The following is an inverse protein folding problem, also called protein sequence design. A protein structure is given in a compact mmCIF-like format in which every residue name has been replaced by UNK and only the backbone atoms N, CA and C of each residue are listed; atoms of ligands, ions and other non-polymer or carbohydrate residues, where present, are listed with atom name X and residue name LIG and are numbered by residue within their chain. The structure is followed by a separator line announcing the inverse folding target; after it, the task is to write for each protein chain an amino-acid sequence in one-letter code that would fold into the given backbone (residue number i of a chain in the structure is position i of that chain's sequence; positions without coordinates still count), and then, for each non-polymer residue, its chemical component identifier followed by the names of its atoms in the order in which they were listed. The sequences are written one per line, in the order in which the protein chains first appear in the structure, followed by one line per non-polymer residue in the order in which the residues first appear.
data_IF_639047053933
#
_entry.id   IF_639047053933
#
_cell.length_a   1.000
_cell.length_b   1.000
_cell.length_c   1.000
_cell.angle_alpha   90.00
_cell.angle_beta   90.00
_cell.angle_gamma   90.00
#
_symmetry.space_group_name_H-M   'P 1'
#
loop_
_entity.id
_entity.type
_entity.pdbx_description
1 polymer ?
#
# COMPACT_ATOMS: atom_id res chain seq x y z
N UNK A 1 -1.40 3.21 23.14
CA UNK A 1 -1.27 2.62 22.36
C UNK A 1 -1.39 3.35 20.68
N UNK A 2 -1.32 2.87 19.42
CA UNK A 2 -1.90 3.93 17.88
C UNK A 2 -2.76 3.69 18.74
N UNK A 3 -3.70 4.96 17.68
CA UNK A 3 -5.58 5.13 17.81
C UNK A 3 -6.04 3.89 17.06
N UNK A 4 -5.34 2.99 16.10
CA UNK A 4 -5.55 1.98 14.93
C UNK A 4 -5.41 0.61 15.68
N UNK A 5 -5.33 0.57 17.14
CA UNK A 5 -4.93 -0.76 18.00
C UNK A 5 -5.70 -0.67 19.48
N UNK A 6 -7.24 -0.02 19.12
CA UNK A 6 -8.13 0.45 20.10
C UNK A 6 -8.85 -0.92 20.19
N UNK A 7 -8.89 -1.82 21.66
CA UNK A 7 -9.68 -2.94 21.26
C UNK A 7 -11.14 -2.71 21.24
N UNK A 8 -11.48 -4.14 20.08
CA UNK A 8 -13.19 -3.88 20.22
C UNK A 8 -13.44 -3.28 18.60
N UNK A 9 -12.66 -2.29 18.37
CA UNK A 9 -12.50 -1.33 16.69
C UNK A 9 -11.86 -2.16 15.96
N UNK A 10 -12.88 -1.91 14.56
CA UNK A 10 -12.05 -1.84 13.78
C UNK A 10 -11.25 -0.71 13.22
N UNK A 11 -10.27 -1.83 12.35
CA UNK A 11 -9.53 -0.52 11.75
C UNK A 11 -9.24 -0.85 10.01
N UNK A 12 -8.87 -0.15 9.38
CA UNK A 12 -8.78 0.28 7.96
C UNK A 12 -7.24 0.87 7.50
N UNK A 13 -6.36 0.18 6.86
CA UNK A 13 -5.18 1.01 6.35
C UNK A 13 -5.30 0.76 4.59
N UNK A 14 -4.79 1.97 4.42
CA UNK A 14 -5.16 2.09 2.89
C UNK A 14 -3.63 2.40 2.58
N UNK A 15 -3.03 1.96 1.39
CA UNK A 15 -1.71 2.41 0.61
C UNK A 15 -2.20 2.91 -0.42
N UNK A 16 -1.51 3.82 -1.07
CA UNK A 16 -1.42 4.26 -2.49
C UNK A 16 -0.18 4.52 -3.20
N UNK A 17 -0.17 3.63 -3.90
CA UNK A 17 0.77 4.13 -5.17
C UNK A 17 0.51 4.98 -6.35
N UNK A 18 0.74 6.22 -6.62
CA UNK A 18 -0.10 6.97 -7.31
C UNK A 18 0.21 6.97 -8.32
N UNK A 19 1.21 6.20 -9.03
CA UNK A 19 1.73 6.08 -10.41
C UNK A 19 0.33 5.30 -11.25
N UNK A 20 0.57 5.30 -12.39
CA UNK A 20 -0.30 4.83 -13.50
C UNK A 20 -0.26 3.11 -13.80
N UNK A 21 0.60 2.47 -13.36
CA UNK A 21 1.08 1.03 -12.99
C UNK A 21 0.88 0.60 -11.86
N UNK A 22 0.48 1.99 -10.19
CA UNK A 22 0.57 1.24 -9.13
C UNK A 22 -0.47 0.57 -8.90
N UNK A 23 -1.12 1.28 -7.55
CA UNK A 23 -2.44 0.59 -6.97
C UNK A 23 -2.78 1.09 -5.64
N UNK A 24 -4.12 0.44 -5.24
CA UNK A 24 -4.39 0.80 -4.10
C UNK A 24 -4.79 -0.51 -3.26
N UNK A 25 -4.20 -0.68 -1.88
CA UNK A 25 -4.16 -1.92 -1.42
C UNK A 25 -4.72 -1.23 -0.07
N UNK A 26 -6.04 -2.05 0.25
CA UNK A 26 -6.72 -1.95 1.58
C UNK A 26 -6.77 -3.07 2.37
N UNK A 27 -6.02 -2.93 3.69
CA UNK A 27 -5.71 -3.52 4.77
C UNK A 27 -7.14 -3.84 5.73
N UNK A 28 -7.79 -4.03 6.10
CA UNK A 28 -9.07 -4.66 7.28
C UNK A 28 -8.84 -5.30 8.29
N UNK A 29 -9.50 -5.01 9.56
CA UNK A 29 -9.53 -6.02 10.33
C UNK A 29 -10.39 -5.79 11.64
N UNK A 30 -10.26 -6.44 12.43
CA UNK A 30 -11.07 -6.26 13.65
C UNK A 30 -10.10 -6.42 15.17
N UNK A 31 -9.69 -5.42 15.92
CA UNK A 31 -8.91 -5.48 17.20
C UNK A 31 -9.79 -6.12 17.66
N UNK A 32 -9.21 -7.57 18.48
CA UNK A 32 -9.38 -7.98 19.68
C UNK A 32 -10.16 -7.22 20.59
N UNK A 33 -10.85 -7.85 21.34
CA UNK A 33 -11.52 -7.41 23.10
C UNK A 33 -10.36 -7.38 23.76
N UNK A 34 -10.59 -6.50 24.75
CA UNK A 34 -9.89 -5.43 25.77
C UNK A 34 -9.41 -7.24 26.56
N UNK A 35 -8.36 -7.68 26.72
CA UNK A 35 -7.71 -8.60 27.87
C UNK A 35 -7.50 -9.90 26.89
N UNK A 36 -8.10 -9.89 25.50
CA UNK A 36 -7.91 -11.46 24.55
C UNK A 36 -6.50 -11.76 24.41
N UNK A 37 -6.11 -12.42 24.53
CA UNK A 37 -4.94 -13.29 24.24
C UNK A 37 -4.47 -13.03 22.76
N UNK A 38 -3.63 -12.42 21.92
CA UNK A 38 -3.37 -12.45 20.88
C UNK A 38 -2.27 -12.81 19.99
N UNK A 39 -2.10 -13.95 19.25
CA UNK A 39 -1.10 -14.28 18.75
C UNK A 39 -0.64 -13.14 17.41
N UNK A 40 0.31 -13.11 17.54
CA UNK A 40 1.14 -12.32 16.47
C UNK A 40 0.36 -10.91 16.09
N UNK A 41 1.44 -10.13 14.78
CA UNK A 41 0.11 -8.96 14.65
C UNK A 41 -0.76 -9.25 14.09
N UNK A 42 -2.30 -8.43 14.54
CA UNK A 42 -3.15 -8.67 14.80
C UNK A 42 -4.00 -8.40 13.03
N UNK A 43 -3.04 -7.12 12.16
CA UNK A 43 -3.28 -7.43 10.89
C UNK A 43 -2.82 -8.37 10.18
N UNK A 44 -2.23 -9.39 10.72
CA UNK A 44 -1.86 -10.48 9.30
C UNK A 44 -2.43 -11.14 9.10
N UNK A 45 -3.77 -11.11 9.55
CA UNK A 45 -5.43 -11.76 9.71
C UNK A 45 -6.07 -10.94 8.66
N UNK A 46 -5.48 -9.42 8.26
CA UNK A 46 -6.49 -8.88 7.44
C UNK A 46 -6.89 -9.37 6.33
N UNK A 47 -8.75 -8.81 6.49
CA UNK A 47 -9.09 -9.01 4.66
C UNK A 47 -8.02 -7.94 4.07
N UNK A 48 -8.00 -8.48 2.97
CA UNK A 48 -6.80 -7.15 2.16
C UNK A 48 -8.13 -7.55 0.74
N UNK A 49 -8.25 -6.58 0.38
CA UNK A 49 -8.44 -6.04 -1.46
C UNK A 49 -7.09 -4.70 -2.17
N UNK A 50 -7.20 -5.36 -3.53
CA UNK A 50 -5.95 -4.35 -4.31
C UNK A 50 -6.87 -4.45 -5.29
N UNK A 51 -6.75 -2.49 -6.11
CA UNK A 51 -7.01 -2.15 -7.51
C UNK A 51 -5.96 -1.93 -7.56
N UNK A 52 -5.52 -2.34 -9.05
CA UNK A 52 -4.75 -1.98 -10.03
C UNK A 52 -5.28 -0.31 -10.20
N UNK A 53 -4.20 0.85 -10.37
CA UNK A 53 -4.73 2.23 -10.31
C UNK A 53 -6.15 2.09 -11.52
N UNK A 54 -7.08 2.76 -11.73
CA UNK A 54 -8.12 2.74 -12.41
C UNK A 54 -7.75 4.35 -13.10
N UNK A 55 -7.37 3.37 -14.54
CA UNK A 55 -6.88 4.46 -15.41
C UNK A 55 -8.13 5.41 -16.67
N UNK A 56 -8.07 6.52 -16.69
CA UNK A 56 -8.49 6.64 -18.05
C UNK A 56 -7.70 7.43 -19.07
N UNK A 57 -7.85 6.83 -20.21
CA UNK A 57 -6.90 7.33 -21.19
C UNK A 57 -8.07 8.30 -21.92
N UNK A 58 -6.79 9.32 -22.69
CA UNK A 58 -7.64 9.88 -23.42
C UNK A 58 -6.32 10.30 -24.59
N UNK A 59 -7.24 11.12 -26.10
CA UNK A 59 -6.25 11.83 -27.06
C UNK A 59 -5.83 13.20 -26.72
N UNK A 60 -4.95 13.26 -26.30
CA UNK A 60 -3.80 14.74 -26.61
C UNK A 60 -2.79 14.68 -27.75
N UNK A 61 -3.56 15.55 -29.18
CA UNK A 61 -3.54 15.55 -30.33
C UNK A 61 -2.93 14.40 -31.12
N UNK A 62 -1.88 14.09 -31.12
CA UNK A 62 -1.14 12.50 -31.78
C UNK A 62 -0.76 11.91 -30.83
N UNK A 63 -0.93 12.34 -29.55
CA UNK A 63 -0.58 10.77 -28.09
C UNK A 63 -1.77 10.64 -27.14
N UNK A 64 -2.03 9.23 -27.26
CA UNK A 64 -2.66 8.95 -25.81
C UNK A 64 -2.18 9.05 -24.69
N UNK A 65 -2.70 9.66 -23.92
CA UNK A 65 -2.32 9.89 -22.22
C UNK A 65 -2.77 9.39 -21.17
N UNK A 66 -2.40 8.70 -20.55
CA UNK A 66 -3.26 7.92 -19.23
C UNK A 66 -2.99 8.70 -17.94
N UNK A 67 -3.96 8.51 -17.57
CA UNK A 67 -4.31 9.55 -16.17
C UNK A 67 -5.16 8.40 -15.00
N UNK A 68 -4.98 9.17 -14.08
CA UNK A 68 -5.52 7.96 -12.91
C UNK A 68 -7.92 8.91 -13.44
N UNK A 69 -8.47 8.08 -13.42
CA UNK A 69 -9.86 7.81 -13.34
C UNK A 69 -10.36 8.34 -11.76
N UNK A 70 -11.08 9.77 -11.75
CA UNK A 70 -11.30 10.33 -10.61
C UNK A 70 -12.53 9.82 -10.55
N UNK A 71 -13.72 9.23 -11.11
CA UNK A 71 -14.81 9.04 -11.12
C UNK A 71 -14.32 7.48 -9.75
N UNK A 72 -13.83 6.71 -10.82
CA UNK A 72 -13.21 5.15 -10.55
C UNK A 72 -12.65 5.03 -9.05
N UNK A 73 -11.76 5.92 -8.53
CA UNK A 73 -11.24 6.42 -7.90
C UNK A 73 -11.65 6.34 -6.10
N UNK A 74 -12.49 7.68 -6.54
CA UNK A 74 -13.67 7.87 -6.13
C UNK A 74 -14.60 6.48 -5.79
N UNK A 75 -15.49 5.96 -6.09
CA UNK A 75 -16.03 4.71 -6.61
C UNK A 75 -15.46 3.61 -5.31
N UNK A 76 -14.03 3.61 -5.55
CA UNK A 76 -13.02 2.67 -4.45
C UNK A 76 -13.14 3.20 -3.42
N UNK A 77 -12.87 4.67 -3.35
CA UNK A 77 -12.37 5.05 -1.58
C UNK A 77 -13.43 5.37 -0.92
N UNK A 78 -14.61 5.47 -1.60
CA UNK A 78 -16.22 6.02 -0.96
C UNK A 78 -16.46 4.66 -0.13
N UNK A 79 -16.63 3.91 0.02
CA UNK A 79 -17.06 2.78 0.88
C UNK A 79 -16.25 2.50 2.28
N UNK A 80 -14.97 2.55 1.75
CA UNK A 80 -13.94 3.15 2.92
C UNK A 80 -13.93 4.60 3.99
N UNK A 81 -14.22 5.41 3.31
CA UNK A 81 -14.74 6.45 4.34
C UNK A 81 -15.79 6.78 5.12
N UNK A 82 -16.80 5.85 4.37
CA UNK A 82 -18.04 5.97 4.95
C UNK A 82 -17.96 4.87 6.47
N UNK A 83 -16.73 3.99 6.69
CA UNK A 83 -16.49 3.46 7.80
C UNK A 83 -16.24 3.99 9.10
N UNK A 84 -15.49 5.53 8.76
CA UNK A 84 -14.76 6.35 9.49
C UNK A 84 -15.87 6.32 10.49
N UNK A 85 -15.67 6.05 12.00
CA UNK A 85 -16.03 6.51 13.16
C UNK A 85 -15.31 6.29 14.52
N UNK A 86 -16.20 6.48 15.19
CA UNK A 86 -16.20 6.28 16.97
C UNK A 86 -15.28 4.02 16.69
N UNK A 87 -16.48 3.58 16.07
CA UNK A 87 -15.98 1.86 16.02
C UNK A 87 -14.82 1.64 15.09
N UNK A 88 -14.28 2.32 13.79
CA UNK A 88 -13.37 2.14 13.39
C UNK A 88 -12.61 3.46 12.83
N UNK A 89 -11.26 3.24 12.59
CA UNK A 89 -10.56 3.61 12.41
C UNK A 89 -10.17 3.83 11.10
N UNK A 90 -9.68 4.78 9.96
CA UNK A 90 -9.59 4.64 9.07
C UNK A 90 -8.14 5.52 8.36
N UNK A 91 -7.04 4.92 7.96
CA UNK A 91 -5.44 5.80 7.83
C UNK A 91 -5.28 5.37 6.26
N UNK A 92 -4.88 6.33 5.99
CA UNK A 92 -4.53 6.44 3.94
C UNK A 92 -2.89 6.67 4.47
N UNK A 93 -1.86 6.12 3.70
CA UNK A 93 -0.43 6.54 2.91
C UNK A 93 -0.39 6.02 2.25
N UNK A 94 0.14 7.96 1.57
CA UNK A 94 -0.08 8.24 -0.07
C UNK A 94 1.42 7.90 -0.35
N UNK A 95 2.19 7.27 -0.74
CA UNK A 95 3.39 7.55 -1.68
C UNK A 95 3.49 8.96 -2.20
N UNK A 96 4.47 9.71 -1.97
CA UNK A 96 4.85 11.18 -2.78
C UNK A 96 6.57 10.59 -3.95
N UNK A 97 6.27 11.12 -5.15
CA UNK A 97 7.52 10.85 -5.95
C UNK A 97 8.15 11.80 -6.06
N UNK A 98 9.32 12.00 -6.69
CA UNK A 98 9.48 12.94 -7.24
C UNK A 98 10.33 12.52 -8.58
N UNK A 99 9.66 12.57 -10.09
CA UNK A 99 10.80 12.03 -11.01
C UNK A 99 11.97 12.81 -10.99
N UNK A 100 12.72 12.05 -11.76
CA UNK A 100 14.37 12.55 -11.86
C UNK A 100 14.67 13.75 -12.50
N UNK A 101 15.40 14.37 -12.09
CA UNK A 101 15.59 15.84 -12.65
C UNK A 101 15.31 15.64 -14.88
N UNK A 102 16.08 14.30 -15.10
CA UNK A 102 16.05 14.54 -16.45
C UNK A 102 15.20 14.01 -17.16
N UNK A 103 13.61 13.71 -16.01
CA UNK A 103 12.62 13.44 -16.71
C UNK A 103 12.17 14.60 -17.62
N UNK A 104 11.13 14.47 -18.72
CA UNK A 104 10.77 15.51 -19.18
C UNK A 104 9.42 16.01 -18.84
N UNK A 105 8.99 17.15 -19.00
CA UNK A 105 7.76 18.09 -19.11
C UNK A 105 6.72 17.13 -18.21
N UNK A 106 6.08 16.35 -19.48
CA UNK A 106 5.06 15.32 -19.03
C UNK A 106 5.06 14.49 -17.83
N UNK A 107 6.43 13.41 -17.91
CA UNK A 107 6.56 13.20 -16.35
C UNK A 107 5.79 13.73 -15.22
N UNK A 108 6.49 15.11 -15.25
CA UNK A 108 6.20 15.90 -14.08
C UNK A 108 4.76 16.68 -13.97
N UNK A 109 4.26 16.48 -15.04
CA UNK A 109 2.90 17.05 -15.34
C UNK A 109 1.97 15.73 -14.77
N UNK A 110 2.27 14.44 -15.01
CA UNK A 110 1.65 13.08 -14.90
C UNK A 110 1.75 12.74 -13.84
N UNK A 111 2.84 12.90 -12.87
CA UNK A 111 3.04 12.91 -11.25
C UNK A 111 2.23 14.13 -10.70
N UNK A 112 2.70 15.40 -10.76
CA UNK A 112 1.83 16.16 -9.97
C UNK A 112 -0.18 16.06 -10.43
N UNK A 113 -0.16 15.65 -11.47
CA UNK A 113 -1.88 15.33 -11.94
C UNK A 113 -2.15 14.35 -10.77
N UNK A 114 -1.55 12.80 -11.15
CA UNK A 114 -1.77 11.84 -10.01
C UNK A 114 -2.28 12.06 -8.77
N UNK A 115 -0.97 12.78 -7.80
CA UNK A 115 -0.81 13.18 -6.64
C UNK A 115 -2.03 14.45 -6.60
N UNK A 116 -2.24 15.12 -7.34
CA UNK A 116 -3.41 15.97 -7.22
C UNK A 116 -5.00 15.40 -7.05
N UNK A 117 -5.24 14.83 -8.28
CA UNK A 117 -6.21 14.12 -8.04
C UNK A 117 -6.20 13.17 -6.88
N UNK A 118 -5.64 12.90 -6.27
CA UNK A 118 -5.67 11.62 -4.98
C UNK A 118 -5.62 12.25 -3.80
N UNK A 119 -5.22 13.63 -3.45
CA UNK A 119 -4.91 14.70 -2.71
C UNK A 119 -6.77 15.49 -2.15
N UNK A 120 -7.10 15.64 -3.72
CA UNK A 120 -8.78 16.34 -3.51
C UNK A 120 -9.35 15.14 -3.38
N UNK A 121 -9.58 14.06 -3.95
CA UNK A 121 -10.24 12.87 -3.39
C UNK A 121 -10.70 12.65 -2.29
N UNK A 122 -9.50 12.33 -1.62
CA UNK A 122 -8.94 12.11 -0.43
C UNK A 122 -9.68 13.48 1.20
N UNK A 123 -9.19 14.11 0.58
CA UNK A 123 -9.51 15.28 1.50
C UNK A 123 -11.06 16.00 1.36
N UNK A 124 -11.54 15.63 -0.11
CA UNK A 124 -13.12 15.90 -0.07
C UNK A 124 -13.98 14.77 0.44
N UNK A 125 -13.45 13.21 0.62
CA UNK A 125 -14.39 12.46 1.04
C UNK A 125 -13.96 12.12 3.13
N UNK A 126 -12.91 13.37 3.51
CA UNK A 126 -12.93 13.80 4.77
C UNK A 126 -11.85 12.57 5.35
N UNK A 127 -10.84 11.72 4.43
CA UNK A 127 -10.33 10.93 4.98
C UNK A 127 -8.77 11.37 5.41
N UNK A 128 -8.32 11.33 6.69
CA UNK A 128 -6.73 11.68 7.17
C UNK A 128 -5.84 10.68 6.52
N UNK A 129 -5.45 11.58 5.80
CA UNK A 129 -4.19 10.65 4.99
C UNK A 129 -2.63 11.11 5.26
N UNK A 130 -1.29 10.45 5.54
CA UNK A 130 -0.10 10.83 5.51
C UNK A 130 0.63 11.10 4.19
N UNK A 131 1.71 11.88 3.63
CA UNK A 131 2.39 11.61 2.50
C UNK A 131 3.57 11.21 3.12
N UNK A 132 3.97 10.30 1.74
CA UNK A 132 5.23 9.79 2.15
C UNK A 132 6.13 9.52 1.30
N UNK A 133 7.19 10.08 1.12
CA UNK A 133 8.41 9.56 0.16
C UNK A 133 9.14 8.47 -0.01
N UNK A 134 8.82 8.13 -1.23
CA UNK A 134 9.34 6.64 -1.34
C UNK A 134 10.49 6.10 -0.79
N UNK A 135 11.94 7.10 -0.66
CA UNK A 135 12.75 6.43 0.38
C UNK A 135 13.18 6.28 1.41
N UNK A 136 11.75 7.03 2.36
CA UNK A 136 11.89 6.57 3.43
C UNK A 136 11.35 5.57 3.59
N UNK A 137 9.58 5.17 2.90
CA UNK A 137 8.83 4.24 3.61
C UNK A 137 9.95 3.13 3.61
N UNK A 138 10.73 2.68 2.02
CA UNK A 138 11.47 1.86 1.04
C UNK A 138 12.53 1.60 2.72
N UNK A 139 13.55 2.80 3.06
CA UNK A 139 14.06 2.20 3.59
C UNK A 139 13.96 1.73 5.30
N UNK A 140 12.78 2.00 5.78
CA UNK A 140 11.93 1.50 6.69
C UNK A 140 11.45 0.21 7.14
N UNK A 141 11.53 -0.27 5.38
CA UNK A 141 10.90 -1.56 5.44
C UNK A 141 12.01 -2.36 4.96
N UNK A 142 13.08 -2.17 4.63
CA UNK A 142 14.44 -3.02 4.55
C UNK A 142 14.82 -2.65 3.33
N UNK A 143 13.85 -1.92 2.03
CA UNK A 143 14.20 -2.00 0.62
C UNK A 143 15.35 -1.74 0.06
N UNK A 144 15.76 -0.50 0.84
CA UNK A 144 16.88 0.46 -0.09
C UNK A 144 17.80 -0.74 -0.88
N UNK A 145 17.87 -0.01 -1.64
CA UNK A 145 18.08 -0.86 -3.36
C UNK A 145 17.92 -2.72 -3.26
N UNK A 146 16.62 -3.17 -3.12
CA UNK A 146 16.25 -4.43 -3.31
C UNK A 146 15.34 -4.18 -4.41
N UNK A 147 14.91 -2.78 -4.90
CA UNK A 147 14.28 -3.14 -6.28
C UNK A 147 12.74 -3.80 -6.25
N UNK A 148 12.43 -4.02 -7.39
CA UNK A 148 10.96 -4.38 -7.37
C UNK A 148 10.66 -6.16 -6.73
N UNK A 149 11.71 -6.84 -7.30
CA UNK A 149 11.62 -8.01 -6.65
C UNK A 149 11.22 -8.82 -5.53
N UNK A 150 12.36 -7.43 -4.66
CA UNK A 150 12.13 -7.73 -3.14
C UNK A 150 11.00 -7.08 -2.63
N UNK A 151 10.39 -5.79 -3.30
CA UNK A 151 9.10 -5.13 -2.59
C UNK A 151 8.29 -6.58 -2.87
N UNK A 152 8.41 -7.05 -4.31
CA UNK A 152 6.98 -8.53 -4.07
C UNK A 152 7.66 -9.60 -3.20
N UNK A 153 9.14 -10.10 -2.76
CA UNK A 153 9.26 -11.10 -2.21
C UNK A 153 8.73 -10.53 -0.30
N UNK A 154 8.96 -9.66 -0.27
CA UNK A 154 8.31 -8.39 1.38
C UNK A 154 6.95 -8.98 1.28
N UNK A 155 6.32 -8.47 0.60
CA UNK A 155 4.71 -8.56 0.33
C UNK A 155 4.16 -9.42 0.17
N UNK A 156 4.54 -10.95 -0.19
CA UNK A 156 3.96 -12.12 -0.15
C UNK A 156 4.67 -12.73 1.39
N UNK A 157 5.41 -11.99 1.89
CA UNK A 157 6.00 -12.84 3.17
C UNK A 157 5.23 -12.28 4.56
N UNK A 158 4.67 -10.77 3.81
CA UNK A 158 3.86 -9.96 5.18
C UNK A 158 2.69 -10.28 5.11
N UNK A 159 2.14 -10.59 3.99
CA UNK A 159 0.36 -11.19 3.94
C UNK A 159 0.29 -11.78 2.35
N UNK A 160 0.92 -12.85 3.58
CA UNK A 160 1.01 -14.35 2.71
C UNK A 160 -0.82 -14.30 2.05
N UNK A 161 -1.89 -14.02 2.57
CA UNK A 161 -3.36 -14.22 1.91
C UNK A 161 -3.70 -13.29 0.78
N UNK A 162 -2.62 -12.17 0.15
CA UNK A 162 -2.64 -11.61 -1.11
C UNK A 162 -1.45 -12.32 -2.11
N UNK A 163 -1.04 -13.32 -1.82
CA UNK A 163 -0.32 -13.90 -2.83
C UNK A 163 -0.61 -13.97 -3.98
N UNK A 164 -2.54 -14.70 -4.53
CA UNK A 164 -2.66 -14.90 -5.28
C UNK A 164 -2.83 -13.47 -6.00
N UNK A 165 -2.83 -12.60 -5.80
CA UNK A 165 -3.18 -10.73 -6.34
C UNK A 165 -1.89 -10.64 -7.15
N UNK A 166 -0.61 -11.28 -6.51
CA UNK A 166 0.89 -10.64 -6.99
C UNK A 166 1.41 -11.85 -7.79
N UNK A 167 1.04 -11.50 -9.31
CA UNK A 167 2.16 -11.86 -10.40
C UNK A 167 3.37 -11.55 -10.46
N UNK A 168 4.01 -11.41 -11.19
CA UNK A 168 5.60 -10.64 -11.78
C UNK A 168 5.31 -10.00 -11.95
N UNK A 169 4.73 -9.26 -12.74
CA UNK A 169 4.33 -8.07 -13.26
C UNK A 169 3.77 -7.42 -12.41
N UNK A 170 3.07 -7.52 -10.92
CA UNK A 170 2.27 -6.72 -10.18
C UNK A 170 2.94 -5.73 -8.78
N UNK A 171 4.09 -5.01 -9.46
CA UNK A 171 4.90 -4.60 -8.82
C UNK A 171 4.01 -3.41 -7.92
N UNK A 172 3.28 -2.69 -8.46
CA UNK A 172 2.35 -1.56 -8.18
C UNK A 172 1.30 -1.98 -6.82
N UNK A 173 0.67 -3.06 -7.17
CA UNK A 173 0.35 -4.01 -6.18
C UNK A 173 1.30 -4.37 -5.10
N UNK A 174 2.27 -4.19 -5.63
CA UNK A 174 3.16 -4.83 -4.17
C UNK A 174 3.30 -3.63 -3.14
N UNK A 175 3.79 -2.54 -3.82
CA UNK A 175 4.50 -1.43 -3.80
C UNK A 175 3.06 -1.04 -2.62
N UNK A 176 1.94 -1.17 -2.69
CA UNK A 176 1.02 -0.01 -2.46
C UNK A 176 0.27 -1.06 -1.07
N UNK A 177 0.38 -2.34 -1.07
CA UNK A 177 0.15 -3.51 0.07
C UNK A 177 1.31 -2.96 0.83
N UNK A 178 2.63 -2.58 0.71
CA UNK A 178 4.02 -2.57 1.49
C UNK A 178 3.94 -0.62 2.22
N UNK A 179 3.11 -0.21 1.44
CA UNK A 179 2.71 1.37 1.98
C UNK A 179 1.54 1.43 3.23
N UNK A 180 0.65 0.17 2.50
CA UNK A 180 -0.16 -0.13 3.81
C UNK A 180 0.29 -0.65 5.02
N UNK A 181 0.81 -1.96 4.75
CA UNK A 181 1.73 -2.08 5.87
C UNK A 181 2.53 -1.19 6.84
N UNK A 182 3.50 -0.04 6.01
CA UNK A 182 4.06 0.59 6.46
C UNK A 182 3.34 1.58 7.70
N UNK A 183 2.28 1.91 6.80
CA UNK A 183 1.47 3.00 7.44
C UNK A 183 0.72 2.24 9.33
N UNK A 184 0.49 1.19 8.98
CA UNK A 184 0.15 -0.04 10.68
C UNK A 184 0.91 0.54 11.22
N UNK A 185 2.73 0.85 10.58
CA UNK A 185 3.50 0.78 12.32
C UNK A 185 4.57 -0.16 11.95
N UNK A 186 4.35 -1.16 10.56
CA UNK A 186 5.27 -2.13 10.34
C UNK A 186 6.76 -1.51 9.86
N UNK A 187 7.61 -1.98 10.22
CA UNK A 187 9.50 -2.09 10.17
C UNK A 187 9.96 -2.73 9.77
N UNK A 188 10.85 -3.08 9.26
CA UNK A 188 12.16 -3.51 8.93
C UNK A 188 11.58 -5.06 9.94
N UNK A 189 12.54 -4.57 10.92
CA UNK A 189 12.51 -5.14 12.59
C UNK A 189 11.48 -6.06 12.94
N UNK A 190 9.77 -5.29 12.75
CA UNK A 190 8.98 -6.29 12.73
C UNK A 190 8.57 -6.93 12.17
N UNK A 191 8.79 -7.03 10.32
CA UNK A 191 8.68 -7.74 9.72
C UNK A 191 9.91 -8.79 9.85
N UNK A 192 10.87 -8.84 9.88
CA UNK A 192 11.83 -9.89 10.56
C UNK A 192 11.41 -10.78 11.88
N UNK A 193 10.57 -9.91 12.67
CA UNK A 193 9.98 -10.89 13.75
C UNK A 193 8.98 -11.73 13.39
N UNK A 194 7.62 -11.28 12.57
CA UNK A 194 6.80 -11.93 12.19
C UNK A 194 7.11 -13.46 11.65
N UNK A 195 8.08 -13.32 10.62
CA UNK A 195 9.19 -14.09 9.99
C UNK A 195 9.15 -15.30 10.71
N UNK A 196 9.86 -14.72 11.71
CA UNK A 196 10.25 -15.91 12.79
C UNK A 196 9.39 -16.76 13.43
N UNK A 197 8.10 -16.50 13.55
CA UNK A 197 7.24 -16.78 14.48
C UNK A 197 6.11 -18.06 13.43
N UNK A 198 6.13 -18.17 11.79
CA UNK A 198 5.82 -19.10 11.28
C UNK A 198 6.48 -19.88 11.43
N UNK A 199 5.89 -21.24 12.06
CA UNK A 199 6.17 -22.81 12.31
C UNK A 199 6.91 -23.39 10.45
N UNK A 200 8.70 -23.32 10.24
CA UNK A 200 8.94 -23.97 9.22
C UNK A 200 8.99 -23.37 7.88
N UNK A 201 9.25 -22.05 7.93
CA UNK A 201 10.08 -21.45 6.80
C UNK A 201 11.32 -21.51 7.09
N UNK A 202 12.40 -22.22 6.60
CA UNK A 202 13.67 -21.82 6.15
C UNK A 202 13.91 -20.94 4.45
N UNK A 203 13.81 -19.58 4.52
CA UNK A 203 13.45 -18.39 4.11
C UNK A 203 15.42 -18.66 3.31
N UNK A 204 15.25 -19.26 1.91
CA UNK A 204 16.51 -19.32 1.01
C UNK A 204 16.81 -17.82 0.84
N UNK A 205 18.54 -18.21 1.37
CA UNK A 205 19.36 -17.04 0.82
C UNK A 205 18.70 -16.35 -0.57
N UNK A 206 17.86 -14.74 -0.70
CA UNK A 206 17.70 -14.49 -2.23
C UNK A 206 18.81 -14.32 -3.09
N UNK A 207 20.49 -14.54 -2.26
CA UNK A 207 21.08 -14.62 -3.35
C UNK A 207 21.63 -15.73 -3.83
N UNK A 208 21.17 -17.41 -3.45
CA UNK A 208 21.09 -18.43 -4.18
C UNK A 208 19.99 -19.06 -4.86
N UNK A 209 18.82 -18.12 -5.42
CA UNK A 209 17.75 -19.00 -6.08
C UNK A 209 18.29 -19.33 -7.82
N UNK A 210 18.61 -20.38 -7.97
CA UNK A 210 18.82 -20.28 -9.78
C UNK A 210 17.45 -19.33 -10.49
N UNK A 211 18.12 -18.13 -11.58
CA UNK A 211 16.35 -18.15 -12.20
C UNK A 211 16.70 -19.04 -13.78
N UNK A 212 16.07 -19.66 -13.96
CA UNK A 212 15.07 -20.05 -15.05
C UNK A 212 14.04 -19.46 -15.71
#
# INVERSE_FOLDING_TARGET
MSKLLRPGCSAVCIGIDPDISGALAMLQWRNPEEGAETDHAVWSRASVAVHDMPVTAWQMASRTKKQPCSQRLLEILRPYAALQGEDCLVRVALEVTTPAHMSGKHAWFSVGYSTGVLDALLTSLGIGYERVHASIWKRQMGLFKMGKPGSMALAQQLLPQAAGDLRKKDHGRAEALLIATWALGCRAEAAAAAARSVPGSDVPDPAQAPWD
#
